data_IF_594521110511
#
_entry.id   IF_594521110511
#
_cell.length_a   1.000
_cell.length_b   1.000
_cell.length_c   1.000
_cell.angle_alpha   90.00
_cell.angle_beta   90.00
_cell.angle_gamma   90.00
#
_symmetry.space_group_name_H-M   'P 1'
#
loop_
_entity.id
_entity.type
_entity.pdbx_description
1 polymer ?
#
# COMPACT_ATOMS: atom_id res chain seq x y z
N UNK A 1 3.48 -0.15 -6.89
CA UNK A 1 4.25 -0.38 -5.58
C UNK A 1 5.80 -1.25 -6.14
N UNK A 2 6.61 -1.54 -5.19
CA UNK A 2 7.80 -1.69 -5.49
C UNK A 2 8.39 -2.69 -4.31
N UNK A 3 8.81 -3.69 -4.75
CA UNK A 3 9.93 -4.40 -3.68
C UNK A 3 11.36 -4.11 -3.56
N UNK A 4 11.26 -3.70 -2.42
CA UNK A 4 12.69 -2.76 -2.25
C UNK A 4 13.76 -3.57 -2.31
N UNK A 5 13.98 -5.30 -1.82
CA UNK A 5 14.87 -5.80 -2.46
C UNK A 5 15.46 -6.23 -4.09
N UNK A 6 14.47 -7.05 -4.65
CA UNK A 6 14.30 -7.20 -5.97
C UNK A 6 14.10 -6.21 -7.59
N UNK A 7 13.92 -4.60 -6.29
CA UNK A 7 13.27 -3.53 -7.15
C UNK A 7 12.21 -4.40 -8.31
N UNK A 8 11.61 -5.28 -7.84
CA UNK A 8 10.39 -5.56 -9.51
C UNK A 8 9.24 -4.55 -8.72
N UNK A 9 8.87 -4.05 -10.11
CA UNK A 9 7.45 -2.91 -9.70
C UNK A 9 5.91 -3.53 -10.60
N UNK A 10 5.10 -3.24 -9.40
CA UNK A 10 4.09 -3.09 -10.27
C UNK A 10 3.26 -2.15 -9.88
N UNK A 11 2.32 -1.63 -11.23
CA UNK A 11 1.54 -0.33 -11.35
C UNK A 11 0.24 -1.09 -11.79
N UNK A 12 -0.89 -0.57 -10.90
CA UNK A 12 -2.20 -0.35 -11.31
C UNK A 12 -3.09 0.81 -11.61
N UNK A 13 -3.44 0.99 -12.91
CA UNK A 13 -4.11 2.39 -13.10
C UNK A 13 -5.56 1.94 -12.29
N UNK A 14 -5.51 3.43 -11.56
CA UNK A 14 -6.47 3.77 -10.62
C UNK A 14 -7.94 4.72 -11.41
N UNK A 15 -9.26 4.52 -11.31
CA UNK A 15 -9.82 5.60 -11.76
C UNK A 15 -9.88 6.44 -10.95
N UNK A 16 -9.58 6.70 -9.56
CA UNK A 16 -9.51 7.79 -8.91
C UNK A 16 -8.64 7.83 -7.59
N UNK A 17 -8.53 9.03 -7.05
CA UNK A 17 -7.08 8.87 -5.87
C UNK A 17 -7.56 8.34 -4.46
N UNK A 18 -9.10 8.15 -4.50
CA UNK A 18 -9.66 7.63 -3.52
C UNK A 18 -9.04 6.41 -2.55
N UNK A 19 -9.25 6.56 -0.88
CA UNK A 19 -8.54 5.66 -0.35
C UNK A 19 -9.38 4.17 -0.63
N UNK A 20 -10.81 3.65 -0.86
CA UNK A 20 -11.42 2.91 -1.30
C UNK A 20 -10.48 2.22 -2.89
N UNK A 21 -10.58 3.34 -3.39
CA UNK A 21 -9.94 2.63 -4.79
C UNK A 21 -8.48 2.00 -4.42
N UNK A 22 -8.01 3.04 -4.23
CA UNK A 22 -6.02 2.74 -4.07
C UNK A 22 -5.76 1.06 -3.04
N UNK A 23 -6.92 0.96 -1.69
CA UNK A 23 -6.84 -0.07 -1.45
C UNK A 23 -7.56 -1.48 -2.35
N UNK A 24 -8.26 -1.11 -2.65
CA UNK A 24 -8.94 -2.23 -3.52
C UNK A 24 -8.31 -2.65 -4.77
N UNK A 25 -7.12 -1.67 -4.95
CA UNK A 25 -6.13 -2.07 -5.95
C UNK A 25 -5.04 -2.69 -5.47
N UNK A 26 -4.31 -2.07 -4.22
CA UNK A 26 -3.69 -2.77 -2.95
C UNK A 26 -4.13 -4.46 -3.19
N UNK A 27 -5.18 -4.73 -2.74
CA UNK A 27 -5.52 -6.07 -2.51
C UNK A 27 -5.42 -6.91 -3.72
N UNK A 28 -6.30 -6.88 -5.01
CA UNK A 28 -6.17 -6.98 -6.35
C UNK A 28 -4.57 -7.05 -6.89
N UNK A 29 -4.20 -6.20 -7.18
CA UNK A 29 -2.90 -6.22 -8.38
C UNK A 29 -1.84 -6.38 -7.30
N UNK A 30 -1.60 -6.62 -5.73
CA UNK A 30 -0.79 -7.03 -5.42
C UNK A 30 -0.91 -8.59 -4.45
N UNK A 31 -1.99 -8.40 -3.27
CA UNK A 31 -2.48 -9.32 -2.53
C UNK A 31 -2.25 -10.40 -2.90
N UNK A 32 -3.64 -10.53 -3.75
CA UNK A 32 -3.78 -11.56 -4.13
C UNK A 32 -2.83 -12.01 -5.13
N UNK A 33 -1.73 -11.58 -6.11
CA UNK A 33 -0.70 -12.41 -6.71
C UNK A 33 0.20 -12.78 -5.88
N UNK A 34 0.78 -11.53 -4.85
CA UNK A 34 1.99 -12.21 -4.26
C UNK A 34 2.00 -12.62 -2.96
N UNK A 35 0.81 -12.38 -2.41
CA UNK A 35 0.50 -12.35 -1.00
C UNK A 35 0.46 -11.24 -0.15
N UNK A 36 0.57 -11.06 1.22
CA UNK A 36 0.47 -10.31 2.61
C UNK A 36 1.93 -10.00 2.27
N UNK A 37 2.58 -8.37 2.00
CA UNK A 37 3.89 -8.08 2.99
C UNK A 37 3.73 -8.91 4.26
N UNK A 38 5.29 -8.60 4.58
CA UNK A 38 5.61 -8.55 6.21
C UNK A 38 5.84 -7.05 6.58
N UNK A 39 5.85 -6.29 5.56
CA UNK A 39 6.04 -4.76 5.83
C UNK A 39 5.83 -3.92 4.72
N UNK A 40 5.16 -3.28 4.94
CA UNK A 40 5.27 -1.65 3.57
C UNK A 40 5.36 0.10 4.41
N UNK A 41 6.30 0.55 3.30
CA UNK A 41 6.78 1.95 3.91
C UNK A 41 5.49 2.50 2.60
N UNK A 42 4.72 3.26 2.94
CA UNK A 42 4.20 4.41 2.38
C UNK A 42 4.54 5.97 2.67
N UNK A 43 4.17 6.63 2.04
CA UNK A 43 3.72 8.36 2.11
C UNK A 43 3.31 8.85 3.01
N UNK A 44 3.17 10.08 3.21
CA UNK A 44 2.50 10.69 3.77
C UNK A 44 0.74 11.00 3.41
N UNK A 45 0.61 10.24 2.31
CA UNK A 45 -0.40 10.64 1.31
C UNK A 45 -1.66 10.15 1.89
N UNK A 46 -3.06 10.97 2.30
CA UNK A 46 -4.11 10.76 2.88
C UNK A 46 -4.85 9.36 2.76
N UNK A 47 -4.67 9.07 1.20
CA UNK A 47 -5.41 7.51 0.47
C UNK A 47 -4.23 6.75 1.36
N UNK A 48 -3.20 6.37 1.78
CA UNK A 48 -2.30 5.29 2.63
C UNK A 48 -2.65 5.30 3.88
N UNK A 49 -3.51 7.00 4.22
CA UNK A 49 -3.32 6.72 6.27
C UNK A 49 -4.61 6.58 6.05
N UNK A 50 -5.89 6.47 5.30
CA UNK A 50 -7.16 5.62 5.87
C UNK A 50 -7.17 4.80 6.83
N UNK A 51 -8.19 5.18 7.19
CA UNK A 51 -8.94 4.06 8.06
C UNK A 51 -8.89 2.64 7.89
N UNK A 52 -9.25 2.55 6.51
CA UNK A 52 -9.81 1.42 5.88
C UNK A 52 -8.12 0.95 5.34
N UNK A 53 -7.00 1.47 5.03
CA UNK A 53 -5.58 0.65 4.56
C UNK A 53 -5.08 0.08 5.65
N UNK A 54 -5.38 1.21 7.10
CA UNK A 54 -5.28 0.13 8.54
C UNK A 54 -5.99 -0.86 9.20
N UNK A 55 -7.06 -0.80 8.41
CA UNK A 55 -7.91 -1.84 8.80
C UNK A 55 -7.57 -3.33 8.26
N UNK A 56 -6.95 -2.89 6.87
CA UNK A 56 -6.10 -4.35 6.12
C UNK A 56 -5.18 -4.75 6.26
N UNK A 57 -4.25 -3.48 6.84
CA UNK A 57 -2.83 -4.03 7.31
C UNK A 57 -2.87 -4.75 8.90
N UNK A 58 -3.48 -4.29 9.76
CA UNK A 58 -4.20 -5.11 10.66
C UNK A 58 -4.60 -6.47 10.20
N UNK A 59 -5.52 -6.62 9.45
CA UNK A 59 -6.14 -7.84 9.62
C UNK A 59 -4.77 -8.84 8.61
N UNK A 60 -4.19 -8.55 7.68
CA UNK A 60 -2.90 -8.80 7.06
C UNK A 60 -1.91 -9.04 7.94
N UNK A 61 -1.69 -8.48 8.86
CA UNK A 61 -0.65 -8.59 10.00
C UNK A 61 0.41 -7.58 9.36
N UNK A 62 0.28 -6.89 8.29
CA UNK A 62 1.50 -5.90 7.33
C UNK A 62 1.73 -4.65 8.90
N UNK A 63 3.02 -4.80 8.60
CA UNK A 63 3.57 -3.58 9.56
C UNK A 63 3.94 -2.40 8.91
N UNK A 64 3.18 -1.26 9.12
CA UNK A 64 3.01 -0.22 8.30
C UNK A 64 4.11 0.98 8.71
N UNK A 65 5.07 1.44 7.88
CA UNK A 65 6.48 2.16 8.27
C UNK A 65 5.78 3.48 7.38
N UNK A 66 6.29 4.64 7.84
CA UNK A 66 5.67 6.24 6.72
C UNK A 66 7.09 6.66 6.92
N UNK A 67 7.23 7.87 5.34
CA UNK A 67 8.52 8.44 5.23
C UNK A 67 7.87 9.42 6.42
N UNK A 68 9.02 10.29 6.48
CA UNK A 68 8.87 11.66 7.17
C UNK A 68 8.28 12.44 6.25
N UNK A 69 7.41 13.38 6.21
CA UNK A 69 6.72 14.45 5.61
C UNK A 69 8.05 15.27 5.34
N UNK A 70 7.45 15.62 3.81
CA UNK A 70 8.45 16.90 2.81
C UNK A 70 10.17 16.10 3.11
N UNK A 71 10.27 14.57 2.66
CA UNK A 71 11.35 14.39 2.39
C UNK A 71 11.55 12.97 1.83
N UNK A 72 11.42 13.95 0.06
CA UNK A 72 11.61 12.21 -0.84
C UNK A 72 12.42 11.22 -1.01
#
# INVERSE_FOLDING_TARGET
MQDLLTKYSVYAPLPGIRAETTTAAFINYFICRFGCPRSILIDQGRNFMSLFMKTIAKRCRIRLFRTSAHHP
#
